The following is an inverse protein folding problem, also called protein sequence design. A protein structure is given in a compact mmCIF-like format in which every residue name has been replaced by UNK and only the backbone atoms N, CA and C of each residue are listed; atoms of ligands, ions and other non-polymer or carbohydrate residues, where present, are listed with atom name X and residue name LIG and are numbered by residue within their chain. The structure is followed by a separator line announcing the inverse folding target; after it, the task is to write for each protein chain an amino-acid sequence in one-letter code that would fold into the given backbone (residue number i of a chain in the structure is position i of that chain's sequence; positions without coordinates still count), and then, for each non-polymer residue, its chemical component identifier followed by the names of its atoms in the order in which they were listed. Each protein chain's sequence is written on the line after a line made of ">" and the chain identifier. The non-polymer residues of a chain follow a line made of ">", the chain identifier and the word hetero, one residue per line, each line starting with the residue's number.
data_IF_650379470789
#
_entry.id   IF_650379470789
#
_cell.length_a   1.000
_cell.length_b   1.000
_cell.length_c   1.000
_cell.angle_alpha   90.00
_cell.angle_beta   90.00
_cell.angle_gamma   90.00
#
_symmetry.space_group_name_H-M   'P 1'
#
loop_
_entity.id
_entity.type
_entity.pdbx_description
1 polymer ?
#
# COMPACT_ATOMS: atom_id res chain seq x y z
N UNK A 1 23.15 -13.12 -1.71
CA UNK A 1 22.31 -12.43 -0.54
C UNK A 1 21.05 -13.04 -0.38
N UNK A 2 20.64 -13.19 0.86
CA UNK A 2 19.57 -13.66 1.54
C UNK A 2 18.08 -12.84 1.08
N UNK A 3 17.09 -13.23 0.84
CA UNK A 3 15.96 -12.68 0.96
C UNK A 3 14.63 -13.13 1.79
N UNK A 4 14.71 -13.35 3.11
CA UNK A 4 13.61 -13.87 4.18
C UNK A 4 12.07 -12.80 4.16
N UNK A 5 11.13 -13.36 3.78
CA UNK A 5 10.08 -13.03 3.93
C UNK A 5 8.79 -13.44 5.18
N UNK A 6 8.14 -12.93 5.71
CA UNK A 6 7.62 -13.60 6.72
C UNK A 6 6.21 -12.90 6.73
N UNK A 7 4.99 -13.77 6.38
CA UNK A 7 3.79 -12.77 5.86
C UNK A 7 2.70 -13.32 7.45
N UNK A 8 2.75 -11.67 7.88
CA UNK A 8 1.99 -11.81 9.24
C UNK A 8 0.24 -12.16 8.82
N UNK A 9 -0.21 -13.29 9.67
CA UNK A 9 -1.55 -13.80 9.71
C UNK A 9 -2.84 -13.66 8.98
N UNK A 10 -2.01 -14.10 7.22
CA UNK A 10 -2.46 -14.96 6.16
C UNK A 10 -3.72 -15.15 6.18
N UNK A 11 -4.12 -16.04 7.21
CA UNK A 11 -5.52 -16.77 7.92
C UNK A 11 -6.84 -15.73 7.88
N UNK A 12 -5.69 -14.20 9.00
CA UNK A 12 -7.31 -13.21 9.41
C UNK A 12 -6.99 -12.13 8.81
N UNK A 13 -6.25 -12.25 7.80
CA UNK A 13 -5.99 -11.50 6.72
C UNK A 13 -6.49 -11.55 5.21
N UNK A 14 -7.77 -12.39 4.79
CA UNK A 14 -7.51 -12.97 3.68
C UNK A 14 -7.24 -12.62 2.28
N UNK A 15 -7.04 -11.27 2.13
CA UNK A 15 -6.94 -10.45 0.79
C UNK A 15 -5.80 -11.00 0.04
N UNK A 16 -5.69 -11.50 -0.76
CA UNK A 16 -4.38 -11.75 -1.46
C UNK A 16 -3.05 -11.46 -1.79
N UNK A 17 -3.20 -9.76 -0.85
CA UNK A 17 -2.07 -8.85 -1.16
C UNK A 17 -0.87 -9.37 -1.07
N UNK A 18 -1.06 -9.55 0.24
CA UNK A 18 0.45 -10.53 0.93
C UNK A 18 0.77 -11.56 0.03
N UNK A 19 0.44 -12.95 -0.65
CA UNK A 19 1.10 -13.54 -0.76
C UNK A 19 1.12 -13.14 -2.13
N UNK A 20 0.59 -12.45 -3.31
CA UNK A 20 1.10 -11.80 -4.69
C UNK A 20 2.36 -11.03 -3.92
N UNK A 21 2.43 -9.95 -3.17
CA UNK A 21 3.94 -9.15 -2.41
C UNK A 21 4.36 -10.01 -1.90
N UNK A 22 4.50 -11.08 -1.35
CA UNK A 22 5.55 -12.37 -1.14
C UNK A 22 6.08 -12.69 -2.62
N UNK A 23 5.21 -13.29 -3.47
CA UNK A 23 5.70 -13.40 -4.75
C UNK A 23 6.62 -12.54 -5.64
N UNK A 24 5.81 -11.65 -5.53
CA UNK A 24 7.08 -10.53 -6.53
C UNK A 24 8.76 -10.51 -5.95
N UNK A 25 8.17 -10.24 -4.92
CA UNK A 25 9.32 -9.44 -4.08
C UNK A 25 10.62 -10.95 -4.22
N UNK A 26 9.87 -12.32 -3.88
CA UNK A 26 10.91 -13.17 -4.15
C UNK A 26 11.01 -13.42 -5.61
N UNK A 27 10.26 -13.25 -6.66
CA UNK A 27 10.68 -13.31 -7.98
C UNK A 27 11.88 -12.27 -8.28
N UNK A 28 11.79 -10.95 -8.01
CA UNK A 28 12.38 -10.42 -8.03
C UNK A 28 14.02 -10.36 -7.35
N UNK A 29 13.88 -10.77 -6.40
CA UNK A 29 15.47 -11.40 -5.33
C UNK A 29 15.91 -12.36 -6.10
N UNK A 30 15.09 -13.46 -6.40
CA UNK A 30 15.75 -14.16 -7.15
C UNK A 30 16.45 -14.10 -8.64
N UNK A 31 16.09 -12.82 -9.40
CA UNK A 31 16.87 -12.82 -10.81
C UNK A 31 17.95 -11.90 -9.69
N UNK A 32 18.08 -11.35 -8.64
CA UNK A 32 19.46 -10.71 -7.93
C UNK A 32 20.16 -11.70 -7.59
N UNK A 33 19.80 -12.63 -8.14
CA UNK A 33 20.93 -14.24 -7.51
C UNK A 33 20.56 -14.58 -5.84
N UNK A 34 19.26 -13.74 -5.03
CA UNK A 34 19.31 -13.79 -4.34
C UNK A 34 18.88 -15.16 -3.74
N UNK A 35 18.75 -16.07 -2.37
CA UNK A 35 17.98 -17.06 -1.75
C UNK A 35 17.17 -16.56 -1.43
N UNK A 36 15.79 -17.13 -1.41
CA UNK A 36 14.33 -16.72 -0.96
C UNK A 36 13.69 -17.55 -0.15
N UNK A 37 13.54 -17.41 1.14
CA UNK A 37 12.62 -18.33 1.64
C UNK A 37 11.62 -17.29 2.08
N UNK A 38 10.17 -17.81 2.31
CA UNK A 38 8.39 -17.46 2.22
C UNK A 38 8.01 -17.87 3.39
N UNK A 39 7.50 -17.78 5.18
CA UNK A 39 7.13 -18.36 5.69
C UNK A 39 6.00 -17.28 6.11
N UNK A 40 4.93 -17.87 6.90
CA UNK A 40 3.56 -17.56 6.82
C UNK A 40 3.93 -17.84 9.31
N UNK A 41 3.41 -16.30 9.89
CA UNK A 41 3.15 -16.56 11.06
C UNK A 41 1.62 -16.92 11.03
N UNK A 42 1.12 -17.91 11.41
CA UNK A 42 -0.70 -18.25 11.69
C UNK A 42 -1.25 -17.69 13.29
N UNK A 43 -2.48 -17.36 13.21
CA UNK A 43 -3.31 -17.37 14.91
C UNK A 43 -2.45 -18.16 15.68
N UNK A 44 -1.53 -17.93 16.73
CA UNK A 44 -1.29 -18.77 17.94
C UNK A 44 -0.37 -19.55 17.92
N UNK A 45 0.41 -19.46 16.83
CA UNK A 45 1.73 -20.07 15.96
C UNK A 45 2.83 -19.71 16.80
N UNK A 46 3.95 -19.83 17.39
CA UNK A 46 4.95 -19.39 18.12
C UNK A 46 6.18 -18.29 17.10
N UNK A 47 5.95 -17.09 17.61
CA UNK A 47 6.91 -16.32 16.38
C UNK A 47 8.23 -17.10 16.15
N UNK A 48 8.44 -17.05 14.84
CA UNK A 48 9.99 -17.66 14.34
C UNK A 48 11.67 -16.87 14.63
N UNK A 49 11.98 -18.44 15.21
CA UNK A 49 13.28 -17.65 15.82
C UNK A 49 14.24 -16.75 14.52
N UNK A 50 13.88 -17.14 13.61
CA UNK A 50 14.90 -16.32 12.52
C UNK A 50 14.46 -14.90 12.70
N UNK A 51 16.02 -14.12 11.88
CA UNK A 51 15.51 -13.03 11.49
C UNK A 51 15.01 -12.99 10.27
N UNK A 52 13.93 -11.69 9.89
CA UNK A 52 12.94 -11.81 8.65
C UNK A 52 14.20 -10.49 8.14
N UNK A 53 14.04 -10.04 6.55
CA UNK A 53 14.34 -8.93 6.02
C UNK A 53 12.92 -8.53 5.45
N UNK A 54 11.96 -8.45 5.18
CA UNK A 54 10.83 -7.99 4.78
C UNK A 54 9.52 -8.75 5.63
N UNK A 55 8.84 -8.41 6.17
CA UNK A 55 7.41 -8.39 7.15
C UNK A 55 6.36 -7.79 6.36
N UNK A 56 5.43 -8.84 5.92
CA UNK A 56 3.97 -8.23 5.31
C UNK A 56 3.37 -8.56 6.04
N UNK A 57 1.99 -7.33 6.52
CA UNK A 57 1.25 -6.82 6.85
C UNK A 57 0.10 -6.92 5.75
N UNK A 58 -0.78 -7.93 5.56
CA UNK A 58 -2.06 -7.83 4.72
C UNK A 58 -2.91 -7.06 5.04
N UNK A 59 -4.16 -7.08 3.99
CA UNK A 59 -5.21 -6.61 4.29
C UNK A 59 -6.18 -7.46 4.74
N UNK A 60 -7.64 -6.89 5.00
CA UNK A 60 -9.05 -7.67 5.24
C UNK A 60 -9.35 -6.93 4.07
N UNK A 61 -10.85 -7.76 4.24
CA UNK A 61 -11.78 -7.15 2.82
C UNK A 61 -12.75 -5.53 3.50
N UNK A 62 -12.99 -5.52 4.67
CA UNK A 62 -14.01 -4.89 4.83
C UNK A 62 -13.62 -4.72 6.42
N UNK A 63 -13.38 -5.23 7.34
CA UNK A 63 -12.62 -4.93 9.01
C UNK A 63 -11.49 -5.24 9.22
N UNK A 64 -10.87 -4.73 10.10
CA UNK A 64 -9.94 -5.70 11.18
C UNK A 64 -11.09 -6.13 12.37
N UNK A 65 -10.32 -7.59 12.76
CA UNK A 65 -11.09 -8.15 13.43
C UNK A 65 -10.22 -8.14 14.58
N UNK A 66 -10.98 -8.57 16.10
CA UNK A 66 -10.37 -8.64 17.27
C UNK A 66 -9.46 -9.57 17.33
N UNK A 67 -9.59 -10.63 17.05
CA UNK A 67 -8.40 -11.73 16.64
C UNK A 67 -7.31 -11.41 15.88
N UNK A 68 -7.36 -10.08 15.29
CA UNK A 68 -6.03 -9.72 14.46
C UNK A 68 -5.81 -8.61 15.50
N UNK A 69 -6.38 -7.76 16.04
CA UNK A 69 -6.16 -6.94 17.28
C UNK A 69 -4.65 -7.91 18.60
N UNK A 70 -5.42 -8.99 19.03
CA UNK A 70 -5.15 -9.63 19.83
C UNK A 70 -3.85 -10.79 19.46
N UNK A 71 -3.49 -11.34 18.58
CA UNK A 71 -2.45 -11.73 17.90
C UNK A 71 -1.45 -10.83 17.64
N UNK A 72 -1.71 -9.63 17.20
CA UNK A 72 -0.97 -8.95 16.82
C UNK A 72 -0.28 -8.22 18.01
N UNK A 73 -0.97 -8.03 18.74
CA UNK A 73 -0.84 -7.44 20.29
C UNK A 73 0.38 -8.31 20.93
N UNK A 74 -0.01 -9.50 20.58
CA UNK A 74 0.77 -10.96 21.49
C UNK A 74 2.14 -10.61 20.81
N UNK A 75 2.57 -10.31 19.32
CA UNK A 75 3.84 -10.69 18.67
C UNK A 75 4.48 -9.00 18.47
N UNK A 76 3.52 -8.02 19.40
CA UNK A 76 3.97 -6.59 18.78
C UNK A 76 5.65 -6.43 19.31
N UNK A 77 6.10 -6.63 20.90
CA UNK A 77 7.67 -6.14 21.17
C UNK A 77 8.22 -7.15 20.41
N UNK A 78 8.00 -7.85 19.62
CA UNK A 78 9.03 -9.24 18.75
C UNK A 78 8.86 -8.31 17.62
N UNK A 79 7.94 -7.78 17.03
CA UNK A 79 7.81 -7.09 15.59
C UNK A 79 8.61 -6.12 15.80
N UNK A 80 7.97 -5.51 16.52
CA UNK A 80 9.41 -3.89 16.37
C UNK A 80 10.79 -4.23 17.00
N UNK A 81 10.85 -5.49 18.08
CA UNK A 81 12.96 -6.06 17.74
C UNK A 81 13.37 -6.09 16.42
N UNK A 82 12.26 -6.69 15.51
CA UNK A 82 12.53 -7.13 14.08
C UNK A 82 13.17 -5.97 12.88
N UNK A 83 12.22 -4.97 13.35
CA UNK A 83 12.08 -3.67 12.16
C UNK A 83 13.17 -2.83 12.91
N UNK A 84 13.64 -2.82 14.13
CA UNK A 84 14.27 -1.69 14.55
C UNK A 84 16.13 -2.81 14.56
N UNK A 85 15.50 -3.93 14.27
CA UNK A 85 17.32 -4.23 13.97
C UNK A 85 17.34 -4.12 12.08
N UNK A 86 16.56 -4.16 11.58
CA UNK A 86 16.37 -3.85 9.97
C UNK A 86 15.57 -4.43 9.22
N UNK A 87 14.86 -4.93 9.74
CA UNK A 87 13.58 -5.41 8.64
C UNK A 87 12.88 -4.58 8.16
N UNK A 88 12.25 -4.43 7.04
CA UNK A 88 11.26 -3.78 6.54
C UNK A 88 10.23 -4.10 6.47
N UNK A 89 8.80 -3.73 7.33
CA UNK A 89 7.95 -3.66 7.84
C UNK A 89 6.73 -3.07 6.17
N UNK A 90 6.41 -3.75 5.76
CA UNK A 90 5.24 -3.79 4.33
C UNK A 90 4.15 -3.98 4.90
N UNK A 91 3.15 -2.70 5.33
CA UNK A 91 1.81 -2.91 5.42
C UNK A 91 0.64 -2.10 4.33
N UNK A 92 -0.78 -3.25 4.03
CA UNK A 92 -1.34 -2.65 2.73
C UNK A 92 -2.55 -2.75 3.05
N UNK A 93 -3.62 -2.11 2.49
CA UNK A 93 -4.81 -2.01 2.65
C UNK A 93 -5.61 -1.04 3.84
N UNK A 94 -6.31 -2.00 4.57
CA UNK A 94 -7.11 -1.21 5.99
C UNK A 94 -5.87 -1.69 7.60
N UNK A 95 -5.10 -2.55 7.01
CA UNK A 95 -4.04 -2.95 8.23
C UNK A 95 -3.14 -1.46 8.40
N UNK A 96 -2.66 -0.50 7.10
CA UNK A 96 -2.23 0.54 7.75
C UNK A 96 -3.01 1.47 8.89
N UNK A 97 -4.24 1.66 9.07
CA UNK A 97 -4.43 1.46 10.44
C UNK A 97 -4.06 1.33 11.52
N UNK A 98 -3.58 -0.27 11.59
CA UNK A 98 -3.43 -0.53 12.62
C UNK A 98 -1.67 -0.07 13.46
N UNK A 99 -0.81 0.66 12.06
CA UNK A 99 0.99 0.94 12.84
C UNK A 99 0.37 2.50 13.80
N UNK A 100 -0.55 2.28 14.25
CA UNK A 100 -0.90 3.79 14.96
C UNK A 100 -0.94 3.50 16.59
N UNK A 101 -0.64 4.87 17.33
CA UNK A 101 -0.56 3.78 18.73
C UNK A 101 -2.23 3.45 18.77
N UNK A 102 -2.66 3.86 18.74
CA UNK A 102 -4.62 4.01 18.92
C UNK A 102 -4.85 3.84 17.69
N UNK A 103 -5.95 2.38 17.87
CA UNK A 103 -6.25 1.70 16.35
C UNK A 103 -7.99 1.96 16.77
N UNK A 104 -8.84 3.05 16.32
CA UNK A 104 -10.22 3.68 16.41
C UNK A 104 -10.84 2.87 15.40
N UNK A 105 -11.78 1.66 15.30
CA UNK A 105 -12.43 1.07 14.55
C UNK A 105 -14.25 1.70 14.87
N UNK A 106 -14.45 1.38 13.65
CA UNK A 106 -16.09 2.33 13.32
C UNK A 106 -16.96 1.69 14.63
N UNK A 107 -17.81 2.08 15.78
CA UNK A 107 -18.54 1.70 16.64
C UNK A 107 -17.82 0.31 17.65
N UNK A 108 -16.48 0.52 17.73
CA UNK A 108 -15.54 -0.50 18.24
C UNK A 108 -14.77 0.83 19.52
N UNK A 109 -14.79 0.22 20.92
CA UNK A 109 -13.80 0.90 21.38
C UNK A 109 -12.38 0.87 20.87
N UNK A 110 -11.70 1.90 21.21
CA UNK A 110 -9.97 2.25 20.55
C UNK A 110 -9.17 0.84 20.96
N UNK A 111 -8.85 0.56 20.61
CA UNK A 111 -7.43 -0.69 21.03
C UNK A 111 -6.33 -0.10 20.40
N UNK A 112 -5.26 -0.53 21.20
CA UNK A 112 -3.56 -0.42 20.91
C UNK A 112 -3.21 -0.97 20.00
N UNK A 113 -2.62 0.49 19.14
CA UNK A 113 -2.47 0.03 17.78
C UNK A 113 -0.98 -0.68 17.77
N UNK A 114 -0.22 -1.35 16.53
CA UNK A 114 1.11 -1.93 16.32
C UNK A 114 2.26 -1.22 16.47
N UNK A 115 1.72 0.06 16.35
CA UNK A 115 3.22 0.77 16.66
C UNK A 115 2.90 2.76 17.43
N UNK A 116 4.20 2.93 18.05
CA UNK A 116 3.86 3.98 19.14
C UNK A 116 3.89 5.40 18.48
N UNK A 117 3.10 5.20 16.94
CA UNK A 117 3.30 6.51 16.08
C UNK A 117 1.92 7.55 16.48
N UNK A 118 1.79 8.67 17.06
CA UNK A 118 1.01 9.04 16.70
C UNK A 118 0.68 10.15 15.76
N UNK A 119 -0.92 10.49 15.35
CA UNK A 119 -1.53 11.25 14.14
C UNK A 119 -1.75 10.46 13.07
N UNK A 120 -2.08 9.47 13.05
CA UNK A 120 -2.33 8.44 12.20
C UNK A 120 -3.81 8.67 12.24
N UNK A 121 -4.73 9.68 11.94
CA UNK A 121 -6.25 9.33 11.86
C UNK A 121 -6.98 8.78 10.74
N UNK A 122 -7.70 7.39 11.04
CA UNK A 122 -8.49 7.44 9.82
C UNK A 122 -9.70 8.27 9.31
N UNK A 123 -10.11 8.49 8.20
CA UNK A 123 -11.15 9.55 7.69
C UNK A 123 -12.69 9.22 7.63
N UNK A 124 -12.79 8.30 8.82
CA UNK A 124 -14.23 7.28 8.11
C UNK A 124 -15.31 8.87 8.18
N UNK A 125 -16.27 8.76 7.06
CA UNK A 125 -17.75 8.87 6.89
C UNK A 125 -17.55 10.60 5.97
N UNK A 126 -16.82 11.35 5.79
CA UNK A 126 -17.11 12.40 5.24
C UNK A 126 -16.50 13.26 4.64
N UNK A 127 -15.52 12.61 3.66
CA UNK A 127 -14.56 12.45 1.98
C UNK A 127 -15.78 13.16 1.28
N UNK A 128 -16.88 14.12 1.12
CA UNK A 128 -17.44 14.68 0.21
C UNK A 128 -16.42 14.54 -1.12
N UNK A 129 -15.60 14.89 -1.26
CA UNK A 129 -14.45 15.32 -3.03
C UNK A 129 -14.52 13.82 -3.57
N UNK A 130 -14.70 12.51 -3.05
CA UNK A 130 -15.24 11.35 -3.40
C UNK A 130 -16.48 10.28 -3.04
N UNK A 131 -17.22 11.03 -3.49
CA UNK A 131 -18.92 10.36 -3.80
C UNK A 131 -18.52 8.62 -4.13
N UNK A 132 -19.05 7.72 -3.20
CA UNK A 132 -18.44 6.55 -3.02
C UNK A 132 -17.42 5.85 -4.38
N UNK A 133 -16.85 6.00 -4.51
CA UNK A 133 -15.34 5.20 -5.68
C UNK A 133 -15.74 3.82 -4.94
N UNK A 134 -16.23 2.80 -5.47
CA UNK A 134 -15.87 1.62 -5.32
C UNK A 134 -14.51 0.94 -5.39
N UNK A 135 -13.83 0.99 -6.65
CA UNK A 135 -12.79 0.86 -6.42
C UNK A 135 -12.49 2.36 -7.65
N UNK A 136 -11.11 2.49 -7.63
CA UNK A 136 -10.17 3.79 -8.39
C UNK A 136 -8.88 3.58 -9.08
N UNK A 137 -8.42 3.61 -9.93
CA UNK A 137 -6.93 4.05 -9.90
C UNK A 137 -6.01 5.52 -9.43
N UNK A 138 -5.16 4.95 -8.52
CA UNK A 138 -4.33 6.39 -7.91
C UNK A 138 -3.32 5.99 -8.56
N UNK A 139 -2.48 7.25 -8.97
CA UNK A 139 -1.21 7.75 -9.66
C UNK A 139 -0.47 8.67 -7.95
N UNK A 140 1.07 8.14 -7.84
CA UNK A 140 1.27 8.65 -6.89
C UNK A 140 2.85 9.15 -7.41
N UNK A 141 3.06 10.24 -6.93
CA UNK A 141 4.40 10.78 -7.20
C UNK A 141 5.26 10.62 -5.75
N UNK A 142 6.10 9.60 -5.71
CA UNK A 142 6.80 9.33 -4.67
C UNK A 142 8.48 10.46 -4.42
N UNK A 143 9.19 11.19 -3.18
CA UNK A 143 10.38 11.04 -4.00
C UNK A 143 11.03 10.30 -3.40
N UNK A 144 10.71 8.76 -2.85
CA UNK A 144 11.62 7.73 -3.01
C UNK A 144 11.65 6.90 -4.01
N UNK A 145 10.95 7.12 -4.93
CA UNK A 145 11.18 6.02 -6.08
C UNK A 145 10.89 6.96 -7.52
N UNK A 146 12.19 6.49 -8.68
CA UNK A 146 11.97 7.97 -9.52
C UNK A 146 10.89 7.77 -10.71
N UNK A 147 9.64 6.92 -10.72
CA UNK A 147 8.62 6.75 -11.29
C UNK A 147 7.50 6.92 -10.78
N UNK A 148 6.67 7.63 -11.40
CA UNK A 148 4.86 7.09 -10.89
C UNK A 148 4.75 6.19 -9.96
N UNK A 149 4.05 6.05 -9.17
CA UNK A 149 3.54 4.76 -8.45
C UNK A 149 1.62 4.46 -8.87
N UNK A 150 1.64 3.54 -9.26
CA UNK A 150 0.13 3.54 -9.59
C UNK A 150 -0.19 2.27 -8.84
N UNK A 151 -1.71 2.59 -8.56
CA UNK A 151 -2.33 1.35 -8.19
C UNK A 151 -3.87 1.74 -7.44
N UNK A 152 -4.62 0.89 -7.14
CA UNK A 152 -6.00 0.62 -6.94
C UNK A 152 -6.36 1.03 -5.44
N UNK A 153 -6.87 1.64 -5.04
CA UNK A 153 -7.60 1.89 -4.08
C UNK A 153 -8.76 1.74 -4.00
N UNK A 154 -9.55 0.84 -2.74
CA UNK A 154 -10.75 0.90 -2.24
C UNK A 154 -11.07 1.56 -1.11
N UNK A 155 -12.66 1.54 -1.49
CA UNK A 155 -13.59 2.71 -0.23
C UNK A 155 -13.22 2.66 0.64
N UNK A 156 -12.40 1.72 1.27
CA UNK A 156 -11.98 2.10 2.78
C UNK A 156 -10.59 2.46 3.18
N UNK A 157 -9.66 2.97 2.62
CA UNK A 157 -8.30 3.10 2.80
C UNK A 157 -7.49 4.35 2.42
N UNK A 158 -8.98 5.47 2.97
CA UNK A 158 -8.11 7.20 2.80
C UNK A 158 -7.59 7.41 4.11
N UNK A 159 -6.28 8.04 4.19
CA UNK A 159 -5.64 8.17 5.66
C UNK A 159 -5.43 10.05 5.88
N UNK A 160 -5.26 10.63 6.42
CA UNK A 160 -4.64 11.79 6.32
C UNK A 160 -3.27 11.53 7.55
N UNK A 161 -2.50 11.25 7.11
CA UNK A 161 -1.23 11.34 8.06
C UNK A 161 -1.36 13.19 8.86
N UNK A 162 -2.10 13.54 9.56
CA UNK A 162 -1.71 14.84 10.56
C UNK A 162 0.25 14.47 10.77
N UNK A 163 1.06 15.33 10.10
CA UNK A 163 1.98 15.34 10.48
C UNK A 163 2.90 14.34 11.53
N UNK A 164 3.23 13.42 11.92
CA UNK A 164 3.86 12.82 12.92
C UNK A 164 5.48 13.14 12.84
N UNK A 165 6.26 13.55 13.81
CA UNK A 165 7.44 14.60 13.91
C UNK A 165 8.12 13.05 13.12
N UNK A 166 8.01 12.12 13.27
CA UNK A 166 8.75 10.53 12.57
C UNK A 166 8.58 10.93 11.46
N UNK A 167 7.63 10.54 11.05
CA UNK A 167 7.15 9.81 9.76
C UNK A 167 6.42 11.18 8.52
N UNK A 168 7.03 10.70 7.20
CA UNK A 168 6.30 11.56 6.23
C UNK A 168 5.69 10.46 5.17
N UNK A 169 4.64 11.45 4.25
CA UNK A 169 3.92 10.69 3.34
C UNK A 169 4.54 9.88 2.08
N UNK A 170 4.70 9.08 2.03
CA UNK A 170 4.63 8.24 1.21
C UNK A 170 5.28 8.55 0.00
N UNK A 171 4.45 9.23 -0.60
CA UNK A 171 4.25 10.30 -2.03
C UNK A 171 2.74 10.95 -1.56
N UNK A 172 2.83 11.96 -3.29
CA UNK A 172 1.87 12.86 -3.27
C UNK A 172 0.56 12.28 -4.81
N UNK A 173 -0.28 12.15 -4.36
CA UNK A 173 -1.63 12.08 -5.17
C UNK A 173 -1.86 13.00 -6.42
N UNK A 174 -0.89 12.58 -7.71
CA UNK A 174 -1.16 13.02 -8.83
C UNK A 174 -2.22 12.91 -9.56
N UNK A 175 -2.96 12.18 -10.11
CA UNK A 175 -3.94 11.61 -10.48
C UNK A 175 -5.04 10.55 -10.02
N UNK A 176 -5.88 10.73 -9.92
CA UNK A 176 -7.10 9.66 -10.01
C UNK A 176 -8.20 9.49 -10.75
N UNK A 177 -8.80 7.99 -10.69
CA UNK A 177 -9.19 7.80 -12.01
C UNK A 177 -10.36 6.62 -11.21
N UNK A 178 -11.66 7.07 -11.71
CA UNK A 178 -12.40 6.09 -10.52
C UNK A 178 -13.18 4.99 -11.58
N UNK A 179 -13.38 3.99 -11.02
CA UNK A 179 -13.57 2.57 -11.89
C UNK A 179 -15.28 2.79 -11.71
N UNK A 180 -15.96 3.04 -12.72
CA UNK A 180 -17.56 3.54 -12.74
C UNK A 180 -17.82 1.80 -12.57
N UNK A 181 -18.69 0.97 -11.34
CA UNK A 181 -19.30 -0.62 -11.99
C UNK A 181 -19.93 -0.37 -12.87
N UNK A 182 -20.48 -0.84 -13.72
CA UNK A 182 -21.67 -1.39 -15.15
C UNK A 182 -23.12 -1.31 -14.47
N UNK A 183 -23.25 -1.27 -13.36
CA UNK A 183 -24.39 -1.25 -13.14
C UNK A 183 -25.16 -0.34 -12.40
N UNK A 184 -24.97 1.33 -12.80
CA UNK A 184 -26.10 2.48 -12.45
C UNK A 184 -26.35 3.01 -14.25
N UNK A 185 -26.62 1.38 -15.32
CA UNK A 185 -27.16 2.14 -16.26
C UNK A 185 -28.44 1.38 -16.03
N UNK A 186 -29.37 2.01 -15.65
CA UNK A 186 -30.63 2.08 -15.82
C UNK A 186 -30.83 2.22 -17.51
N UNK A 187 -31.46 1.09 -18.09
CA UNK A 187 -31.55 0.69 -19.55
C UNK A 187 -32.29 1.51 -20.13
N UNK A 188 -30.99 2.34 -21.28
CA UNK A 188 -31.37 2.61 -22.53
C UNK A 188 -31.64 1.96 -23.82
N UNK A 189 -32.51 0.81 -23.42
CA UNK A 189 -32.32 0.07 -24.50
C UNK A 189 -32.34 0.10 -26.35
N UNK A 190 -31.65 -0.37 -26.78
CA UNK A 190 -31.77 -0.79 -28.17
C UNK A 190 -30.03 -0.26 -28.63
N UNK A 191 -29.27 -1.17 -28.58
CA UNK A 191 -28.32 -1.17 -29.55
C UNK A 191 -27.43 -2.18 -28.87
N UNK A 192 -26.83 -3.63 -29.74
CA UNK A 192 -25.70 -4.32 -29.66
C UNK A 192 -24.61 -4.11 -30.19
N UNK A 193 -23.87 -2.85 -29.20
CA UNK A 193 -22.35 -2.87 -29.64
C UNK A 193 -21.62 -3.57 -29.05
N UNK A 194 -20.30 -4.06 -29.62
CA UNK A 194 -19.36 -4.79 -29.01
C UNK A 194 -18.61 -4.20 -27.03
N UNK A 195 -18.77 -5.21 -26.54
CA UNK A 195 -18.48 -4.99 -24.84
C UNK A 195 -17.18 -4.12 -24.92
N UNK A 196 -17.66 -2.81 -23.85
CA UNK A 196 -15.96 -2.43 -23.36
C UNK A 196 -15.45 -1.49 -23.60
N UNK A 197 -16.10 -0.12 -23.78
CA UNK A 197 -15.53 0.87 -23.94
C UNK A 197 -15.99 1.67 -22.44
N UNK A 198 -14.47 1.02 -21.44
CA UNK A 198 -14.44 2.16 -20.34
C UNK A 198 -14.19 3.73 -20.98
N UNK A 199 -14.88 4.45 -21.22
CA UNK A 199 -14.65 5.74 -21.14
C UNK A 199 -14.02 6.35 -19.79
N UNK A 200 -12.84 7.08 -19.19
CA UNK A 200 -12.56 7.98 -18.70
C UNK A 200 -13.64 9.05 -18.45
N UNK A 201 -14.13 9.40 -17.77
CA UNK A 201 -15.29 10.32 -17.79
C UNK A 201 -15.03 11.67 -17.29
N UNK A 202 -13.76 11.53 -16.15
CA UNK A 202 -13.45 12.42 -15.65
C UNK A 202 -11.87 12.08 -14.75
N UNK A 203 -11.26 12.34 -15.55
CA UNK A 203 -9.32 12.44 -15.16
C UNK A 203 -9.67 13.53 -14.09
N UNK A 204 -9.06 13.60 -12.67
CA UNK A 204 -8.99 14.75 -12.11
C UNK A 204 -7.41 14.66 -12.00
N UNK A 205 -7.25 15.81 -12.87
CA UNK A 205 -5.66 16.45 -12.70
C UNK A 205 -5.67 17.25 -11.57
N UNK A 206 -3.97 17.19 -10.58
CA UNK A 206 -3.65 17.84 -9.69
C UNK A 206 -4.28 19.51 -9.43
N UNK A 207 -4.47 20.08 -11.06
CA UNK A 207 -5.27 21.45 -11.02
C UNK A 207 -7.00 21.63 -10.54
N UNK A 208 -7.38 20.30 -10.82
CA UNK A 208 -8.75 20.46 -10.57
C UNK A 208 -9.55 19.85 -9.30
N UNK A 209 -8.03 18.70 -8.70
CA UNK A 209 -8.29 18.73 -7.25
C UNK A 209 -8.37 20.30 -6.14
N UNK A 210 -7.79 21.28 -6.65
CA UNK A 210 -7.01 22.94 -6.14
C UNK A 210 -8.32 24.02 -6.00
N UNK A 211 -9.48 23.52 -6.85
CA UNK A 211 -10.73 24.05 -7.42
C UNK A 211 -12.06 24.37 -6.46
N UNK A 212 -11.35 23.86 -4.92
CA UNK A 212 -12.45 24.59 -3.59
C UNK A 212 -11.40 25.24 -3.23
N UNK A 213 -11.87 26.63 -3.49
CA UNK A 213 -11.02 27.90 -2.79
C UNK A 213 -10.97 28.28 -1.52
N UNK A 214 -11.95 27.36 -0.72
CA UNK A 214 -11.89 27.62 0.45
C UNK A 214 -11.16 26.47 1.67
N UNK A 215 -11.14 25.54 1.04
CA UNK A 215 -9.85 24.19 2.13
C UNK A 215 -8.70 23.86 2.02
N UNK A 216 -7.94 24.47 3.28
CA UNK A 216 -6.78 24.19 3.56
C UNK A 216 -6.85 22.33 3.93
N UNK A 217 -8.34 22.01 3.70
CA UNK A 217 -8.07 20.75 3.83
C UNK A 217 -8.05 19.92 2.71
N UNK A 218 -8.26 20.67 1.15
CA UNK A 218 -7.91 20.12 0.25
C UNK A 218 -6.97 19.54 0.08
N UNK A 219 -5.55 20.32 0.18
CA UNK A 219 -4.01 20.28 0.46
C UNK A 219 -3.98 18.66 1.33
N UNK A 220 -4.38 18.26 2.33
CA UNK A 220 -4.29 17.54 3.17
C UNK A 220 -4.52 16.14 2.54
N UNK A 221 -5.48 15.80 2.02
CA UNK A 221 -5.88 14.96 1.02
C UNK A 221 -5.09 14.45 -0.62
N UNK A 222 -3.86 15.13 -0.69
CA UNK A 222 -2.28 14.41 -1.56
C UNK A 222 -1.95 13.78 -1.16
N UNK A 223 -1.96 13.74 0.25
CA UNK A 223 -0.64 12.42 0.91
C UNK A 223 -1.05 11.81 0.49
N UNK A 224 -0.29 10.69 0.09
CA UNK A 224 -0.22 9.02 -0.09
C UNK A 224 0.59 8.44 0.88
N UNK A 225 -0.21 7.29 1.38
CA UNK A 225 0.61 6.13 2.36
C UNK A 225 1.47 6.73 3.40
N UNK A 226 2.38 6.47 4.01
CA UNK A 226 3.20 6.93 5.32
C UNK A 226 4.43 5.85 5.51
N UNK A 227 5.39 6.24 5.25
CA UNK A 227 7.19 6.07 5.91
C UNK A 227 7.66 6.64 6.92
N UNK A 228 8.41 5.65 7.45
CA UNK A 228 8.90 5.83 8.74
C UNK A 228 10.09 5.39 8.65
N UNK A 229 11.62 5.70 9.18
CA UNK A 229 12.94 5.21 9.47
C UNK A 229 12.66 4.37 10.90
N UNK A 230 12.81 3.43 10.93
CA UNK A 230 12.67 2.72 12.71
C UNK A 230 13.96 1.80 12.72
N UNK A 231 14.67 2.62 13.52
CA UNK A 231 15.89 1.81 14.18
C UNK A 231 16.45 2.02 12.89
N UNK A 232 17.26 0.80 12.25
CA UNK A 232 17.97 0.17 11.14
C UNK A 232 16.83 -0.51 10.23
N UNK A 233 15.53 -0.79 10.73
CA UNK A 233 14.72 -0.59 9.20
C UNK A 233 13.83 0.15 9.02
N UNK A 234 12.74 -0.29 7.97
CA UNK A 234 11.64 0.92 8.19
C UNK A 234 10.28 0.65 7.67
N UNK A 235 9.54 1.18 7.79
CA UNK A 235 8.13 0.95 8.23
C UNK A 235 7.49 1.74 6.72
N UNK A 236 6.90 0.93 5.69
CA UNK A 236 5.60 1.61 4.28
C UNK A 236 4.23 1.05 4.63
N UNK A 237 3.56 2.15 5.02
CA UNK A 237 2.50 1.69 4.79
C UNK A 237 1.31 2.52 3.71
N UNK A 238 1.01 1.61 2.89
CA UNK A 238 0.40 1.78 1.84
C UNK A 238 -0.98 1.57 1.48
N UNK A 239 -2.06 2.38 1.38
CA UNK A 239 -3.25 2.10 1.35
C UNK A 239 -3.57 1.20 0.08
N UNK A 240 -3.05 1.06 -1.03
CA UNK A 240 -3.55 -0.56 -1.49
C UNK A 240 -3.52 -1.59 -1.22
N UNK A 241 -4.38 -2.00 -2.20
CA UNK A 241 -4.65 -3.46 -1.84
C UNK A 241 -4.39 -4.14 -3.06
N UNK A 242 -4.19 -5.72 -2.96
CA UNK A 242 -4.08 -6.39 -4.35
C UNK A 242 -2.83 -6.64 -4.88
N UNK A 243 -2.97 -6.49 -6.36
CA UNK A 243 -1.18 -6.91 -6.74
C UNK A 243 -0.46 -5.62 -7.47
N UNK A 244 -0.58 -4.18 -5.89
CA UNK A 244 -0.35 -3.27 -6.64
C UNK A 244 1.42 -3.41 -7.16
N UNK A 245 2.28 -4.35 -6.37
CA UNK A 245 3.20 -4.51 -6.64
C UNK A 245 3.84 -4.84 -7.71
N UNK A 246 2.71 -5.52 -8.59
CA UNK A 246 3.00 -6.21 -10.09
C UNK A 246 3.03 -5.23 -10.87
N UNK A 247 1.82 -4.29 -10.63
CA UNK A 247 2.36 -3.23 -11.66
C UNK A 247 3.36 -2.16 -11.64
N UNK A 248 4.38 -2.33 -10.41
CA UNK A 248 5.40 -0.99 -10.10
C UNK A 248 6.71 -1.66 -10.11
N UNK A 249 7.15 -1.98 -10.70
CA UNK A 249 8.81 -2.89 -10.61
C UNK A 249 9.85 -2.02 -10.12
N UNK A 250 9.42 -0.76 -9.95
CA UNK A 250 10.64 0.24 -9.37
C UNK A 250 9.59 0.13 -8.18
N UNK A 251 9.07 0.64 -7.82
CA UNK A 251 8.52 0.40 -6.24
C UNK A 251 9.35 -1.14 -5.84
N UNK A 252 9.29 -2.56 -6.35
CA UNK A 252 9.71 -3.77 -5.85
C UNK A 252 11.39 -3.33 -5.89
N UNK A 253 11.67 -2.53 -6.69
CA UNK A 253 13.63 -2.40 -6.48
C UNK A 253 13.77 -1.43 -5.32
N UNK A 254 13.43 -0.44 -5.37
CA UNK A 254 13.57 0.24 -4.17
C UNK A 254 12.96 -0.66 -2.64
N UNK A 255 11.64 -1.16 -2.44
CA UNK A 255 11.94 -2.25 -1.27
C UNK A 255 12.99 -3.23 -1.11
N UNK A 256 13.28 -3.67 -2.12
CA UNK A 256 15.17 -4.71 -2.16
C UNK A 256 16.01 -3.87 -2.09
N UNK A 257 16.00 -2.65 -2.39
CA UNK A 257 17.28 -1.90 -2.42
C UNK A 257 17.71 -1.31 -0.62
N UNK A 258 16.22 -0.86 0.09
CA UNK A 258 16.06 -0.91 1.34
C UNK A 258 17.14 -2.16 2.12
N UNK A 259 16.49 -2.97 1.68
CA UNK A 259 16.45 -4.78 2.48
C UNK A 259 18.19 -4.71 1.74
N UNK A 260 18.77 -4.76 0.87
CA UNK A 260 20.41 -4.56 0.00
C UNK A 260 21.27 -3.65 1.15
N UNK A 261 20.72 -2.55 1.65
CA UNK A 261 21.56 -1.72 1.90
C UNK A 261 21.44 -2.19 3.41
N UNK A 262 20.38 -2.71 4.26
CA UNK A 262 20.77 -2.71 5.57
C UNK A 262 21.68 -4.62 5.96
N UNK A 263 21.56 -5.33 4.92
CA UNK A 263 22.78 -6.86 4.84
C UNK A 263 23.67 -6.28 4.04
N UNK A 264 24.25 -4.99 4.10
CA UNK A 264 25.47 -4.26 3.82
C UNK A 264 25.63 -4.27 2.10
N UNK A 265 24.95 -4.57 1.18
CA UNK A 265 24.66 -4.65 -0.08
C UNK A 265 24.51 -3.22 -0.67
N UNK A 266 24.67 -2.95 -2.01
CA UNK A 266 24.36 -1.49 -2.50
C UNK A 266 23.04 -0.93 -2.53
N UNK A 267 23.24 0.33 -2.39
CA UNK A 267 21.75 1.02 -1.96
C UNK A 267 21.10 1.41 -3.33
N UNK A 268 22.11 0.89 -4.33
CA UNK A 268 20.88 1.04 -5.97
C UNK A 268 20.95 -0.57 -6.12
N UNK A 269 20.49 -0.99 -6.63
CA UNK A 269 20.15 -2.14 -7.75
C UNK A 269 19.79 -2.17 -9.40
N UNK A 270 20.45 -3.09 -9.63
CA UNK A 270 20.91 -2.45 -10.96
C UNK A 270 18.50 -2.94 -11.92
N UNK A 271 18.26 -1.75 -12.35
CA UNK A 271 17.08 -2.37 -13.21
C UNK A 271 16.93 -3.82 -14.04
N UNK A 272 15.79 -4.78 -13.43
CA UNK A 272 15.31 -5.72 -14.08
C UNK A 272 14.55 -5.29 -14.85
N UNK A 273 14.58 -6.31 -16.05
CA UNK A 273 13.63 -6.31 -17.29
C UNK A 273 12.14 -7.16 -16.83
N UNK A 274 11.57 -6.43 -16.61
CA UNK A 274 9.78 -6.57 -15.47
C UNK A 274 9.16 -6.78 -17.08
N UNK A 275 9.50 -6.92 -18.14
CA UNK A 275 8.73 -6.62 -19.09
C UNK A 275 7.02 -6.20 -18.97
N UNK A 276 6.37 -7.80 -18.63
CA UNK A 276 5.03 -7.92 -18.44
C UNK A 276 4.41 -6.89 -16.99
N UNK A 277 5.16 -6.79 -15.98
CA UNK A 277 5.23 -5.26 -15.31
C UNK A 277 5.34 -3.76 -15.69
N UNK A 278 5.84 -3.94 -16.87
CA UNK A 278 6.27 -2.20 -17.61
C UNK A 278 5.18 -2.16 -18.14
N UNK A 279 4.70 -3.26 -19.18
CA UNK A 279 3.96 -3.04 -20.11
C UNK A 279 2.18 -2.69 -18.86
N UNK A 280 2.37 -3.34 -18.28
CA UNK A 280 1.12 -3.40 -17.07
C UNK A 280 0.64 -1.61 -17.14
N UNK A 281 1.48 -1.57 -16.17
CA UNK A 281 2.28 0.19 -15.77
C UNK A 281 1.90 1.23 -16.67
N UNK A 282 2.74 0.88 -17.91
CA UNK A 282 2.42 1.93 -18.89
C UNK A 282 0.44 2.15 -19.15
N UNK A 283 0.36 0.93 -19.72
CA UNK A 283 -0.80 -0.03 -19.86
C UNK A 283 -1.71 1.61 -19.07
N UNK A 284 -1.97 1.23 -18.03
CA UNK A 284 -2.32 2.40 -16.53
C UNK A 284 -2.41 3.55 -16.93
N UNK A 285 -0.85 4.13 -16.86
CA UNK A 285 -0.72 5.22 -17.25
C UNK A 285 -1.63 5.78 -18.28
N UNK A 286 -1.35 5.20 -19.99
CA UNK A 286 -2.04 5.48 -20.44
C UNK A 286 -3.30 5.66 -20.72
N UNK A 287 -4.41 5.23 -19.92
CA UNK A 287 -5.76 5.04 -19.62
C UNK A 287 -5.71 6.33 -18.77
N UNK A 288 -4.72 6.70 -18.40
CA UNK A 288 -4.84 8.00 -16.93
C UNK A 288 -4.36 8.76 -17.68
N UNK A 289 -4.02 8.91 -19.02
CA UNK A 289 -3.44 10.35 -20.21
C UNK A 289 -2.46 10.80 -19.27
N UNK A 290 -1.39 9.67 -19.14
CA UNK A 290 -0.18 10.37 -18.34
C UNK A 290 0.98 9.57 -19.15
N UNK A 291 2.19 10.52 -19.23
CA UNK A 291 3.47 9.74 -19.28
C UNK A 291 4.08 9.89 -18.42
N UNK A 292 5.05 9.05 -18.56
CA UNK A 292 6.10 8.37 -17.40
C UNK A 292 7.27 9.78 -16.87
N UNK A 293 7.14 10.45 -18.04
CA UNK A 293 8.09 11.96 -17.46
C UNK A 293 7.02 13.17 -17.01
N UNK A 294 7.24 13.52 -15.87
CA UNK A 294 6.12 14.66 -15.46
C UNK A 294 7.41 15.89 -15.07
#
# INVERSE_FOLDING_TARGET
>A
MRLHLLKLYPDLLPFPGNDVSATILGWQGKQYGWSVQVDTLEQGAPWPDQPYDVILLGSSFTHISSDLLEALSAVRSKLHAQVQSGALLLVSGISTCLITRTVELPGENAGDGLLEVDGLHFLEGRSRLIAPVKSGWIVVRSPFVPHLVVGELYRHCMFSAKTAEEGGPFGEITAAMRILDNGDHKEKKGRSEPFFKLRPRKVLSGASLSHSTDDQDSLKWRRFGWVRPYGRGMIIALPWVGAYLSYNPHLVTYLLSIVSTVQGGPAELPAIDAGFSWEAYHHILKRMGLSETV
#
